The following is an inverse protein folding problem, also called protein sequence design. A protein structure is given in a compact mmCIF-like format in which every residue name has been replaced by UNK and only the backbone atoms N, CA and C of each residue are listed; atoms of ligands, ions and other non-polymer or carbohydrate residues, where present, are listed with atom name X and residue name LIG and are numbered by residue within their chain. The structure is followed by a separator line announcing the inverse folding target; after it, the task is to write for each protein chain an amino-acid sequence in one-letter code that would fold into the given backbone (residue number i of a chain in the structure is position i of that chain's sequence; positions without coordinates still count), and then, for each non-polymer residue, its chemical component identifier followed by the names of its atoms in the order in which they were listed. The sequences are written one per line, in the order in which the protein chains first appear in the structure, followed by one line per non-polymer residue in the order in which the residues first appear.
data_IF_744703768003
#
_entry.id   IF_744703768003
#
_cell.length_a   1.000
_cell.length_b   1.000
_cell.length_c   1.000
_cell.angle_alpha   90.00
_cell.angle_beta   90.00
_cell.angle_gamma   90.00
#
_symmetry.space_group_name_H-M   'P 1'
#
loop_
_entity.id
_entity.type
_entity.pdbx_description
1 polymer ?
#
# COMPACT_ATOMS: atom_id res chain seq x y z
N UNK A 1 6.20 7.53 -21.50
CA UNK A 1 5.36 6.57 -21.73
C UNK A 1 3.72 6.33 -21.48
N UNK A 2 3.10 5.97 -22.57
CA UNK A 2 1.57 5.97 -22.08
C UNK A 2 1.18 4.83 -21.34
N UNK A 3 0.19 4.74 -20.66
CA UNK A 3 -0.31 3.61 -19.52
C UNK A 3 -1.50 3.10 -20.49
N UNK A 4 -1.31 1.64 -20.74
CA UNK A 4 -2.11 0.71 -21.90
C UNK A 4 -1.87 -0.44 -21.06
N UNK A 5 -3.06 -0.56 -19.92
CA UNK A 5 -3.25 -1.64 -19.19
C UNK A 5 -4.16 -3.00 -19.68
N UNK A 6 -3.25 -3.66 -19.72
CA UNK A 6 -3.82 -5.25 -19.50
C UNK A 6 -4.85 -6.13 -18.94
N UNK A 7 -5.49 -6.60 -19.07
CA UNK A 7 -6.77 -7.36 -18.85
C UNK A 7 -5.83 -8.06 -17.31
N UNK A 8 -4.92 -8.48 -17.03
CA UNK A 8 -4.25 -8.89 -16.12
C UNK A 8 -3.47 -8.10 -15.10
N UNK A 9 -3.73 -6.72 -15.15
CA UNK A 9 -2.56 -5.90 -14.98
C UNK A 9 -2.89 -5.84 -13.36
N UNK A 10 -4.06 -5.31 -12.98
CA UNK A 10 -4.47 -5.82 -11.89
C UNK A 10 -4.05 -6.72 -10.54
N UNK A 11 -3.56 -7.81 -11.31
CA UNK A 11 -3.03 -9.21 -10.58
C UNK A 11 -1.58 -8.54 -10.06
N UNK A 12 -1.35 -8.58 -11.61
CA UNK A 12 0.26 -7.96 -11.76
C UNK A 12 0.69 -6.76 -10.68
N UNK A 13 0.29 -6.15 -10.83
CA UNK A 13 0.57 -4.67 -9.76
C UNK A 13 0.29 -5.11 -8.45
N UNK A 14 -0.75 -5.87 -8.01
CA UNK A 14 -0.97 -6.75 -6.69
C UNK A 14 0.32 -7.44 -6.06
N UNK A 15 0.57 -8.27 -6.95
CA UNK A 15 1.80 -8.99 -6.73
C UNK A 15 3.10 -8.53 -6.29
N UNK A 16 3.33 -7.53 -7.48
CA UNK A 16 4.36 -6.56 -7.63
C UNK A 16 4.68 -5.82 -6.45
N UNK A 17 3.22 -4.87 -5.61
CA UNK A 17 3.50 -4.38 -4.41
C UNK A 17 3.82 -4.96 -3.22
N UNK A 18 3.53 -6.45 -3.10
CA UNK A 18 3.73 -7.32 -1.73
C UNK A 18 4.88 -8.09 -2.17
N UNK A 19 5.54 -7.34 -3.33
CA UNK A 19 7.07 -8.09 -3.18
C UNK A 19 7.87 -6.78 -2.80
N UNK A 20 7.40 -5.60 -3.26
CA UNK A 20 8.31 -4.49 -2.98
C UNK A 20 8.35 -4.18 -1.87
N UNK A 21 7.11 -4.33 -1.06
CA UNK A 21 6.61 -4.35 0.28
C UNK A 21 7.92 -5.19 0.69
N UNK A 22 8.04 -6.43 0.44
CA UNK A 22 8.53 -7.63 1.37
C UNK A 22 10.14 -7.39 1.18
N UNK A 23 10.59 -6.22 -0.13
CA UNK A 23 12.28 -5.78 -0.09
C UNK A 23 12.52 -5.08 0.70
N UNK A 24 11.62 -3.77 0.65
CA UNK A 24 11.93 -2.53 1.54
C UNK A 24 11.91 -3.10 3.02
N UNK A 25 11.08 -4.15 3.46
CA UNK A 25 10.95 -4.76 4.97
C UNK A 25 12.75 -5.24 5.55
N UNK A 26 13.14 -6.55 4.10
CA UNK A 26 14.31 -6.98 4.09
C UNK A 26 14.99 -6.36 4.33
N UNK A 27 15.47 -5.35 3.28
CA UNK A 27 16.54 -4.45 3.71
C UNK A 27 16.98 -3.35 4.81
N UNK A 28 15.47 -3.36 5.60
CA UNK A 28 15.47 -2.73 6.96
C UNK A 28 15.40 -3.79 8.43
N UNK A 29 16.10 -4.66 7.60
CA UNK A 29 16.61 -5.86 9.07
C UNK A 29 15.19 -6.52 9.07
N UNK A 30 14.15 -6.84 8.60
CA UNK A 30 12.61 -7.68 9.03
C UNK A 30 12.88 -9.06 8.42
N UNK A 31 12.89 -10.11 9.15
CA UNK A 31 12.49 -11.42 8.42
C UNK A 31 10.80 -11.34 7.76
N UNK A 32 10.67 -11.66 7.09
CA UNK A 32 9.21 -11.70 5.84
C UNK A 32 9.43 -12.81 5.24
N UNK A 33 7.55 -13.10 5.15
CA UNK A 33 6.64 -14.00 4.22
C UNK A 33 5.81 -12.90 3.55
N UNK A 34 5.27 -13.42 3.19
CA UNK A 34 3.92 -13.50 1.84
C UNK A 34 3.36 -14.55 2.18
N UNK A 35 1.74 -14.05 2.91
CA UNK A 35 0.84 -15.27 3.50
C UNK A 35 -0.25 -15.34 2.54
N UNK A 36 -0.96 -16.06 2.08
CA UNK A 36 -2.47 -16.29 1.44
C UNK A 36 -3.59 -16.16 2.56
N UNK A 37 -3.60 -14.93 3.19
CA UNK A 37 -4.54 -15.27 4.43
C UNK A 37 -5.69 -13.93 4.27
N UNK A 38 -6.96 -14.13 4.51
CA UNK A 38 -7.71 -13.01 4.31
C UNK A 38 -7.82 -12.20 5.94
N UNK A 39 -7.07 -11.19 5.04
CA UNK A 39 -7.15 -9.55 6.08
C UNK A 39 -5.84 -9.15 6.14
N UNK A 40 -4.34 -10.40 5.49
CA UNK A 40 -2.98 -9.95 5.68
C UNK A 40 -2.83 -10.65 4.43
N UNK A 41 -1.78 -9.45 4.17
CA UNK A 41 -0.40 -10.19 2.67
C UNK A 41 0.60 -10.39 3.13
N UNK A 42 1.38 -9.93 4.31
CA UNK A 42 2.30 -10.03 4.74
C UNK A 42 2.50 -10.25 6.00
N UNK A 43 3.27 -10.84 6.43
CA UNK A 43 3.74 -11.00 8.10
C UNK A 43 5.66 -10.45 8.08
N UNK A 44 6.02 -9.50 8.54
CA UNK A 44 6.97 -9.33 8.60
C UNK A 44 7.61 -9.49 10.42
N UNK A 45 8.87 -9.30 10.93
CA UNK A 45 9.26 -9.46 11.85
C UNK A 45 10.72 -9.28 12.16
N UNK A 46 10.42 -7.96 13.46
CA UNK A 46 12.30 -7.32 13.21
C UNK A 46 12.66 -8.02 14.88
N UNK A 47 13.77 -8.88 13.92
CA UNK A 47 14.58 -10.29 15.02
C UNK A 47 15.14 -9.21 16.44
N UNK A 48 15.53 -7.86 16.32
CA UNK A 48 16.03 -7.12 17.05
C UNK A 48 15.06 -6.43 18.43
N UNK A 49 13.91 -5.54 17.44
CA UNK A 49 13.00 -5.49 18.64
C UNK A 49 11.86 -6.24 18.83
N UNK A 50 11.39 -7.12 18.41
CA UNK A 50 10.70 -8.36 18.62
C UNK A 50 9.29 -8.31 18.05
N UNK A 51 9.19 -7.00 17.43
CA UNK A 51 8.18 -6.71 16.70
C UNK A 51 7.48 -7.79 15.58
N UNK A 52 6.45 -7.44 15.40
CA UNK A 52 5.97 -8.50 14.65
C UNK A 52 4.59 -7.49 13.77
N UNK A 53 4.79 -7.25 12.72
CA UNK A 53 3.73 -6.71 12.05
C UNK A 53 2.84 -7.82 10.75
N UNK A 54 1.81 -7.39 11.01
CA UNK A 54 0.73 -8.34 9.73
C UNK A 54 0.35 -7.01 8.86
N UNK A 55 0.35 -7.12 7.81
CA UNK A 55 0.40 -5.84 6.58
C UNK A 55 -0.41 -6.36 5.63
N UNK A 56 -1.31 -5.50 5.54
CA UNK A 56 -2.16 -5.15 4.19
C UNK A 56 -1.56 -4.61 3.15
N UNK A 57 -1.76 -4.89 1.90
CA UNK A 57 -1.10 -3.92 0.38
C UNK A 57 -2.16 -3.46 -0.16
N UNK A 58 -1.90 -2.56 -0.43
CA UNK A 58 -2.75 -2.22 -1.62
C UNK A 58 -2.09 -1.15 -2.02
N UNK A 59 -2.51 -1.84 -3.91
CA UNK A 59 -1.45 -1.21 -5.53
C UNK A 59 -2.53 -0.86 -6.15
N UNK A 60 -2.04 0.35 -7.16
CA UNK A 60 -2.95 0.53 -7.37
C UNK A 60 -1.89 1.37 -8.77
N UNK A 61 -1.95 1.14 -10.30
CA UNK A 61 -1.89 2.37 -11.44
C UNK A 61 -2.37 3.25 -12.22
N UNK A 62 -2.41 4.82 -11.61
CA UNK A 62 -2.68 5.81 -11.86
C UNK A 62 -2.82 6.07 -13.53
N UNK A 63 -3.63 6.36 -14.22
CA UNK A 63 -3.48 6.58 -15.67
C UNK A 63 -2.78 8.16 -15.43
N UNK A 64 -2.60 9.17 -16.89
CA UNK A 64 -2.62 10.08 -17.04
C UNK A 64 -3.29 10.95 -16.39
N UNK A 65 -3.75 12.00 -15.70
CA UNK A 65 -3.95 12.91 -14.99
C UNK A 65 -4.92 12.88 -13.83
N UNK A 66 -4.62 11.30 -13.79
CA UNK A 66 -5.43 10.53 -12.68
C UNK A 66 -4.20 10.60 -11.29
N UNK A 67 -3.29 10.81 -11.36
CA UNK A 67 -2.41 10.63 -10.20
C UNK A 67 -3.01 10.92 -8.79
N UNK A 68 -3.63 12.09 -8.69
CA UNK A 68 -4.10 12.70 -7.67
C UNK A 68 -5.53 11.87 -6.73
N UNK A 69 -5.97 11.28 -7.82
CA UNK A 69 -6.26 10.19 -7.29
C UNK A 69 -6.76 9.16 -5.48
N UNK A 70 -8.06 9.68 -5.13
CA UNK A 70 -8.02 8.59 -3.52
C UNK A 70 -7.33 6.74 -4.21
N UNK A 71 -6.98 6.54 -3.53
CA UNK A 71 -6.79 4.76 -3.25
C UNK A 71 -7.58 4.39 -2.16
N UNK A 72 -8.64 3.75 -2.62
CA UNK A 72 -9.50 2.52 -1.66
C UNK A 72 -8.39 1.55 -0.87
N UNK A 73 -8.71 1.85 0.72
CA UNK A 73 -7.55 0.96 1.26
C UNK A 73 -8.35 -0.28 1.86
N UNK A 74 -9.69 0.55 2.94
CA UNK A 74 -10.20 -0.26 3.41
C UNK A 74 -11.76 -0.42 2.95
N UNK A 75 -12.53 -1.05 3.20
CA UNK A 75 -13.80 -1.36 2.65
C UNK A 75 -14.51 -2.13 4.12
N UNK A 76 -15.77 -1.21 3.95
CA UNK A 76 -17.11 -1.54 5.00
C UNK A 76 -18.23 -2.19 4.69
N UNK A 77 -18.45 -2.52 3.30
CA UNK A 77 -18.72 -2.95 2.53
C UNK A 77 -19.52 -4.82 3.02
N UNK A 78 -20.34 -5.74 3.03
CA UNK A 78 -20.23 -6.91 3.36
C UNK A 78 -20.73 -7.39 4.82
N UNK A 79 -20.61 -8.33 5.21
CA UNK A 79 -20.81 -8.85 6.46
C UNK A 79 -19.41 -8.57 7.50
N UNK A 80 -18.63 -8.85 6.73
CA UNK A 80 -16.91 -8.55 7.37
C UNK A 80 -16.34 -7.44 6.59
N UNK A 81 -16.12 -6.10 7.87
CA UNK A 81 -15.10 -5.38 6.68
C UNK A 81 -13.38 -5.92 6.96
N UNK A 82 -13.07 -5.12 5.79
CA UNK A 82 -11.66 -5.03 5.62
C UNK A 82 -10.80 -4.96 7.11
N UNK A 83 -11.42 -3.77 7.55
CA UNK A 83 -10.81 -3.28 9.01
C UNK A 83 -10.75 -4.80 9.26
N UNK A 84 -11.82 -5.15 9.82
CA UNK A 84 -11.81 -6.43 10.99
C UNK A 84 -11.30 -7.77 10.37
N UNK A 85 -11.28 -8.07 9.17
CA UNK A 85 -10.43 -8.48 8.30
C UNK A 85 -9.16 -8.65 9.30
N UNK A 86 -8.48 -7.67 9.07
CA UNK A 86 -7.31 -7.16 9.28
C UNK A 86 -6.86 -7.24 11.21
N UNK A 87 -7.67 -7.03 11.51
CA UNK A 87 -7.59 -7.20 13.09
C UNK A 87 -7.94 -8.50 13.79
N UNK A 88 -8.56 -9.23 13.32
CA UNK A 88 -8.74 -10.96 13.32
C UNK A 88 -7.28 -11.60 12.80
N UNK A 89 -6.62 -11.07 11.47
CA UNK A 89 -5.57 -11.54 10.85
C UNK A 89 -4.48 -11.02 12.02
N UNK A 90 -4.14 -10.25 12.31
CA UNK A 90 -3.45 -9.64 13.41
C UNK A 90 -3.61 -10.14 14.76
N UNK A 91 -4.55 -10.83 15.20
CA UNK A 91 -5.09 -11.02 16.28
C UNK A 91 -4.43 -12.58 15.90
N UNK A 92 -4.85 -13.64 15.47
CA UNK A 92 -4.30 -14.54 15.05
C UNK A 92 -2.99 -14.86 15.24
N UNK A 93 -2.36 -14.17 14.38
CA UNK A 93 -0.90 -14.34 14.01
C UNK A 93 0.32 -13.38 15.19
N UNK A 94 -0.23 -12.97 16.27
CA UNK A 94 0.00 -12.16 17.00
C UNK A 94 0.98 -10.96 16.72
N UNK A 95 0.47 -9.87 15.26
CA UNK A 95 0.93 -9.15 14.59
C UNK A 95 0.24 -7.93 15.29
N UNK A 96 0.94 -6.64 14.79
CA UNK A 96 0.58 -5.21 14.93
C UNK A 96 0.13 -4.98 13.73
N UNK A 97 -1.12 -4.23 13.32
CA UNK A 97 -1.39 -4.02 12.32
C UNK A 97 -0.97 -2.67 11.18
N UNK A 98 -1.01 -3.26 10.19
CA UNK A 98 -0.52 -1.93 9.15
C UNK A 98 -1.05 -2.17 7.86
N UNK A 99 -0.49 -0.92 7.26
CA UNK A 99 -1.07 -0.87 5.82
C UNK A 99 0.00 -0.07 5.00
N UNK A 100 0.13 -1.26 3.65
CA UNK A 100 0.47 -0.57 2.85
C UNK A 100 -0.02 -0.25 1.35
N UNK A 101 0.79 1.33 1.06
CA UNK A 101 -0.31 1.79 0.06
C UNK A 101 0.74 2.14 -1.03
N UNK A 102 0.64 1.08 -2.52
CA UNK A 102 1.59 1.52 -3.72
C UNK A 102 1.02 1.86 -4.47
N UNK A 103 1.50 3.17 -4.99
CA UNK A 103 0.57 3.95 -6.44
C UNK A 103 1.72 4.46 -7.49
N UNK A 104 1.93 3.66 -8.53
CA UNK A 104 2.63 3.85 -9.38
C UNK A 104 1.79 5.27 -10.67
N UNK A 105 2.27 5.85 -11.49
CA UNK A 105 1.86 6.38 -12.62
C UNK A 105 2.97 6.40 -13.83
N UNK A 106 2.50 7.11 -14.73
CA UNK A 106 3.75 7.14 -16.10
C UNK A 106 4.87 7.63 -15.48
N UNK A 107 5.38 8.15 -14.45
CA UNK A 107 6.70 8.84 -14.50
C UNK A 107 6.97 8.18 -12.85
N UNK A 108 6.17 8.19 -12.11
CA UNK A 108 7.02 7.87 -10.57
C UNK A 108 5.71 7.44 -9.95
N UNK A 109 6.65 6.47 -8.49
CA UNK A 109 5.55 5.72 -7.73
C UNK A 109 5.59 6.30 -6.73
N UNK A 110 4.98 6.27 -5.56
CA UNK A 110 5.36 6.20 -4.11
C UNK A 110 4.35 5.24 -3.37
N UNK A 111 5.58 4.26 -2.23
CA UNK A 111 5.38 3.57 -1.36
C UNK A 111 5.05 3.98 0.12
N UNK A 112 3.66 3.80 0.84
CA UNK A 112 3.38 4.45 1.91
C UNK A 112 3.61 3.41 3.16
N UNK A 113 4.09 3.22 3.99
CA UNK A 113 3.44 2.21 5.20
C UNK A 113 3.74 2.94 6.47
N UNK A 114 2.11 2.46 7.54
CA UNK A 114 1.97 3.18 8.28
C UNK A 114 1.02 2.00 9.50
N UNK A 115 0.99 2.41 10.58
CA UNK A 115 0.05 1.67 11.53
C UNK A 115 -1.03 1.82 11.18
N UNK A 116 -1.74 0.71 11.20
CA UNK A 116 -3.78 0.76 11.41
C UNK A 116 -3.70 2.08 12.57
N UNK A 117 -3.71 2.24 13.57
CA UNK A 117 -4.02 3.22 14.80
C UNK A 117 -3.38 4.18 14.32
N UNK A 118 -2.09 4.70 13.77
CA UNK A 118 -2.02 6.12 13.21
C UNK A 118 -2.77 6.45 12.01
N UNK A 119 -3.35 5.56 11.14
CA UNK A 119 -3.57 5.81 10.17
C UNK A 119 -5.26 5.99 10.68
N UNK A 120 -5.87 5.67 11.75
CA UNK A 120 -7.42 5.62 12.52
C UNK A 120 -7.28 7.00 13.20
N UNK A 121 -5.97 7.25 13.89
CA UNK A 121 -5.57 9.05 14.38
C UNK A 121 -5.56 9.85 13.89
N UNK A 122 -5.18 9.88 12.37
CA UNK A 122 -4.69 11.46 11.69
C UNK A 122 -5.23 11.15 10.11
N UNK A 123 -5.38 10.28 9.71
CA UNK A 123 -5.46 10.16 8.08
C UNK A 123 -7.18 9.53 8.29
N UNK A 124 -8.05 8.94 8.73
CA UNK A 124 -9.14 8.23 8.59
C UNK A 124 -10.55 9.59 9.07
N UNK A 125 -11.06 10.04 7.58
CA UNK A 125 -12.18 10.95 8.19
C UNK A 125 -13.16 10.82 9.11
N UNK A 126 -13.30 11.83 8.89
CA UNK A 126 -14.91 11.92 10.42
C UNK A 126 -15.97 11.63 10.22
N UNK A 127 -16.20 11.71 9.04
CA UNK A 127 -17.83 11.11 7.84
C UNK A 127 -17.49 9.42 8.06
N UNK A 128 -18.89 8.85 8.86
CA UNK A 128 -18.83 7.32 8.68
C UNK A 128 -19.11 7.20 7.27
N UNK A 129 -17.89 6.34 6.50
CA UNK A 129 -18.23 5.79 4.85
C UNK A 129 -17.85 4.56 4.09
N UNK A 130 -18.47 4.24 3.52
CA UNK A 130 -18.36 2.87 3.42
C UNK A 130 -16.72 2.09 2.70
N UNK A 131 -16.11 2.83 2.29
CA UNK A 131 -15.09 2.72 2.42
C UNK A 131 -13.75 3.73 2.37
N UNK A 132 -12.85 3.60 3.50
CA UNK A 132 -11.82 4.31 3.69
C UNK A 132 -10.58 4.68 2.90
N UNK A 133 -10.27 5.83 2.05
CA UNK A 133 -9.15 5.83 1.10
C UNK A 133 -7.89 7.01 1.57
N UNK A 134 -7.01 6.73 1.09
CA UNK A 134 -5.71 7.42 1.08
C UNK A 134 -6.02 8.26 -0.13
N UNK A 135 -5.72 9.84 0.27
CA UNK A 135 -5.69 10.89 -0.52
C UNK A 135 -4.47 10.98 -1.39
N UNK A 136 -4.35 11.20 -2.56
CA UNK A 136 -3.24 11.50 -3.73
C UNK A 136 -2.88 12.64 -4.26
N UNK A 137 -3.59 13.42 -3.27
CA UNK A 137 -3.09 15.15 -4.03
C UNK A 137 -2.28 15.68 -3.27
N UNK A 138 -1.77 16.70 -3.61
CA UNK A 138 -0.14 17.27 -3.91
C UNK A 138 0.08 17.73 -2.66
N UNK A 139 -1.23 18.47 -1.78
CA UNK A 139 -1.22 18.64 0.05
C UNK A 139 -0.76 17.39 0.62
N UNK A 140 -1.66 16.58 0.59
CA UNK A 140 -1.49 15.34 1.13
C UNK A 140 -0.25 14.48 1.20
N UNK A 141 0.06 14.25 0.29
CA UNK A 141 1.48 13.79 -0.46
C UNK A 141 2.55 14.71 0.43
N UNK A 142 2.59 16.30 0.57
CA UNK A 142 3.39 17.07 1.51
C UNK A 142 3.82 16.50 2.77
N UNK A 143 2.11 16.23 3.37
CA UNK A 143 1.58 16.04 5.01
C UNK A 143 2.42 14.75 4.91
N UNK A 144 2.19 13.50 3.97
CA UNK A 144 2.58 12.66 4.45
C UNK A 144 4.38 12.32 4.48
N UNK A 145 5.08 12.88 3.50
CA UNK A 145 6.29 13.23 3.38
C UNK A 145 6.86 14.29 4.71
N UNK A 146 6.42 14.45 5.64
CA UNK A 146 6.73 15.50 6.81
C UNK A 146 6.27 14.63 7.88
N UNK A 147 5.68 13.74 8.10
CA UNK A 147 5.07 12.78 9.15
C UNK A 147 6.27 11.51 9.79
N UNK A 148 6.61 11.51 10.85
CA UNK A 148 8.05 10.56 10.87
C UNK A 148 7.25 9.25 11.01
N UNK A 149 5.89 9.18 11.07
CA UNK A 149 5.33 7.84 11.59
C UNK A 149 5.17 7.18 10.40
N UNK A 150 5.40 8.05 8.88
CA UNK A 150 4.71 7.34 8.04
C UNK A 150 6.36 6.75 6.71
N UNK A 151 6.63 5.83 6.54
CA UNK A 151 7.52 5.10 6.31
C UNK A 151 6.91 5.29 4.29
N UNK A 152 7.74 6.35 4.02
CA UNK A 152 8.01 6.82 2.67
C UNK A 152 8.82 6.75 1.67
N UNK A 153 8.66 5.91 0.53
CA UNK A 153 9.41 5.97 -0.41
C UNK A 153 9.07 6.24 -1.79
N UNK A 154 9.91 7.29 -2.34
CA UNK A 154 9.46 7.82 -3.65
C UNK A 154 10.14 7.33 -5.00
N UNK A 155 9.94 7.00 -6.22
CA UNK A 155 10.59 6.46 -7.06
C UNK A 155 10.71 7.08 -8.65
N UNK A 156 11.44 7.90 -8.94
CA UNK A 156 11.23 8.26 -10.27
C UNK A 156 11.50 7.11 -11.36
N UNK A 157 10.58 7.73 -12.35
CA UNK A 157 11.12 6.29 -13.22
C UNK A 157 11.53 7.17 -14.87
N UNK A 158 12.97 6.72 -15.50
CA UNK A 158 13.45 7.12 -16.32
C UNK A 158 12.66 6.07 -17.81
N UNK A 159 12.21 6.42 -18.50
CA UNK A 159 11.88 5.62 -19.65
C UNK A 159 12.18 5.82 -21.01
N UNK A 160 13.81 6.00 -20.97
CA UNK A 160 14.58 6.12 -22.34
C UNK A 160 13.74 6.01 -23.99
N UNK A 161 13.78 4.24 -23.44
CA UNK A 161 13.59 3.54 -25.02
C UNK A 161 12.09 2.35 -24.97
N UNK A 162 10.84 2.66 -23.71
CA UNK A 162 10.60 1.91 -23.29
C UNK A 162 9.07 2.37 -24.58
N UNK A 163 9.18 2.25 -25.99
CA UNK A 163 7.90 2.59 -27.26
C UNK A 163 7.92 1.66 -27.33
N UNK A 164 6.46 0.54 -27.16
CA UNK A 164 6.21 -0.95 -28.03
C UNK A 164 5.22 -0.26 -29.26
N UNK A 165 4.76 0.87 -29.83
CA UNK A 165 4.18 1.37 -31.06
C UNK A 165 4.69 0.58 -31.89
N UNK A 166 3.29 -0.47 -32.81
CA UNK A 166 4.22 -1.28 -33.66
C UNK A 166 3.73 0.04 -35.29
N UNK A 167 5.20 0.25 -35.57
CA UNK A 167 5.20 1.19 -37.16
C UNK A 167 4.70 0.46 -38.08
#
# INVERSE_FOLDING_TARGET
MEINKSTRHQKIIGDYGEALVCNWFSRSGFEVTIVDHTGIDIVAYNPETKKRLGVTVKSRTRDNGKEGSSVNILSYQKDQSDKQKLLDACEAFACDPWIAIYVESTRSADLYLLSLDHYDSHYKGTKKRAIDDWKMTDVCKRNYASDPEIKHIHMDYNDSNWDWKIR
#
